data_IF_552564540248
#
_entry.id   IF_552564540248
#
_cell.length_a   1.000
_cell.length_b   1.000
_cell.length_c   1.000
_cell.angle_alpha   90.00
_cell.angle_beta   90.00
_cell.angle_gamma   90.00
#
_symmetry.space_group_name_H-M   'P 1'
#
loop_
_entity.id
_entity.type
_entity.pdbx_description
1 polymer ?
#
# COMPACT_ATOMS: atom_id res chain seq x y z
N UNK A 1 0.59 -2.98 -13.21
CA UNK A 1 1.84 -3.70 -12.58
C UNK A 1 3.19 -2.63 -12.60
N UNK A 2 3.07 -1.49 -13.10
CA UNK A 2 4.21 -0.27 -12.61
C UNK A 2 3.95 0.37 -11.19
N UNK A 3 2.40 0.89 -10.79
CA UNK A 3 2.19 1.54 -9.90
C UNK A 3 2.61 0.58 -8.56
N UNK A 4 3.04 -0.60 -8.56
CA UNK A 4 3.40 -0.85 -7.08
C UNK A 4 4.69 -0.66 -7.11
N UNK A 5 5.42 -0.62 -8.32
CA UNK A 5 7.27 -0.13 -8.36
C UNK A 5 7.31 1.41 -7.79
N UNK A 6 6.30 1.85 -7.92
CA UNK A 6 6.43 3.59 -7.89
C UNK A 6 6.20 4.02 -6.47
N UNK A 7 5.56 2.83 -5.61
CA UNK A 7 5.61 3.42 -3.88
C UNK A 7 7.22 3.32 -3.84
N UNK A 8 8.27 2.58 -4.64
CA UNK A 8 9.26 2.43 -3.95
C UNK A 8 10.70 3.29 -4.59
N UNK A 9 11.45 3.83 -3.79
CA UNK A 9 12.63 4.82 -4.42
C UNK A 9 12.90 3.93 -5.87
N UNK A 10 13.70 4.76 -6.35
CA UNK A 10 14.12 4.41 -7.52
C UNK A 10 15.00 3.01 -7.71
N UNK A 11 16.28 3.72 -6.49
CA UNK A 11 16.77 2.69 -6.43
C UNK A 11 16.81 1.17 -5.67
N UNK A 12 15.68 1.45 -4.93
CA UNK A 12 15.13 0.06 -4.60
C UNK A 12 14.32 -1.08 -5.53
N UNK A 13 13.87 -0.31 -6.67
CA UNK A 13 13.42 -0.73 -7.40
C UNK A 13 13.21 -2.48 -7.99
N UNK A 14 14.92 -2.16 -7.98
CA UNK A 14 15.37 -3.50 -8.39
C UNK A 14 14.88 -4.95 -7.55
N UNK A 15 14.56 -4.53 -6.42
CA UNK A 15 14.88 -5.56 -5.47
C UNK A 15 13.24 -5.68 -5.33
N UNK A 16 12.38 -4.83 -5.60
CA UNK A 16 11.18 -5.38 -5.87
C UNK A 16 10.11 -5.27 -7.23
N UNK A 17 11.24 -5.88 -7.83
CA UNK A 17 10.41 -6.25 -9.50
C UNK A 17 10.28 -7.66 -9.52
N UNK A 18 11.04 -8.70 -8.84
CA UNK A 18 10.36 -9.83 -8.93
C UNK A 18 8.72 -9.85 -8.09
N UNK A 19 8.43 -8.73 -7.15
CA UNK A 19 7.06 -9.15 -6.41
C UNK A 19 6.30 -8.27 -7.75
N UNK A 20 7.07 -7.20 -7.98
CA UNK A 20 5.80 -6.74 -9.35
C UNK A 20 5.60 -7.53 -10.67
N UNK A 21 6.95 -8.38 -10.92
CA UNK A 21 6.97 -9.41 -12.17
C UNK A 21 6.06 -10.73 -11.83
N UNK A 22 5.85 -11.39 -10.38
CA UNK A 22 5.55 -12.19 -9.95
C UNK A 22 4.20 -13.07 -10.57
N UNK A 23 3.17 -12.00 -10.85
CA UNK A 23 2.25 -12.68 -11.08
C UNK A 23 1.03 -12.98 -9.98
N UNK A 24 1.56 -13.06 -8.93
CA UNK A 24 0.94 -13.11 -7.56
C UNK A 24 0.32 -11.65 -7.29
N UNK A 25 -1.12 -12.54 -6.60
CA UNK A 25 -2.02 -11.14 -6.33
C UNK A 25 -1.33 -10.84 -5.11
N UNK A 26 -0.64 -9.27 -4.54
CA UNK A 26 -0.15 -8.69 -3.64
C UNK A 26 -0.82 -7.96 -2.82
N UNK A 27 -1.20 -8.58 -1.59
CA UNK A 27 -2.26 -7.50 -1.50
C UNK A 27 -1.78 -6.52 0.02
N UNK A 28 -1.02 -7.08 0.60
CA UNK A 28 -0.18 -6.20 1.66
C UNK A 28 1.37 -6.42 1.91
N UNK A 29 2.01 -5.49 2.13
CA UNK A 29 3.58 -5.74 2.39
C UNK A 29 3.88 -4.76 3.60
N UNK A 30 4.40 -5.80 4.39
CA UNK A 30 4.77 -5.55 5.43
C UNK A 30 6.44 -5.40 6.32
N UNK A 31 6.66 -4.34 6.01
CA UNK A 31 7.97 -3.36 6.36
C UNK A 31 8.07 -2.98 8.05
N UNK A 32 8.88 -3.88 8.62
CA UNK A 32 9.32 -3.66 9.76
C UNK A 32 10.60 -3.13 10.19
N UNK A 33 11.37 -2.35 10.63
CA UNK A 33 13.10 -2.59 11.17
C UNK A 33 13.56 -3.96 11.69
N UNK A 34 14.72 -4.11 11.49
CA UNK A 34 15.02 -5.62 12.16
C UNK A 34 14.39 -6.61 11.94
N UNK A 35 13.25 -6.42 11.52
CA UNK A 35 12.45 -7.61 11.03
C UNK A 35 12.24 -8.08 9.58
N UNK A 36 12.14 -9.70 8.98
CA UNK A 36 11.65 -10.21 7.56
C UNK A 36 11.09 -8.97 6.75
N UNK A 37 11.19 -8.98 5.68
CA UNK A 37 10.15 -8.38 4.82
C UNK A 37 8.84 -9.59 4.85
N UNK A 38 7.56 -9.28 4.75
CA UNK A 38 6.42 -10.06 4.77
C UNK A 38 6.05 -9.40 3.23
N UNK A 39 5.03 -10.53 2.75
CA UNK A 39 4.14 -10.18 1.31
C UNK A 39 3.14 -11.08 1.70
N UNK A 40 2.05 -10.60 1.69
CA UNK A 40 0.54 -10.96 1.84
C UNK A 40 0.23 -10.81 0.60
N UNK A 41 -0.39 -12.53 0.28
CA UNK A 41 -1.45 -12.34 -1.23
C UNK A 41 -2.71 -12.96 -0.70
N UNK A 42 -3.29 -13.79 -2.10
CA UNK A 42 -4.97 -14.23 -1.52
C UNK A 42 -4.18 -16.17 -1.18
N UNK A 43 -2.60 -15.96 -1.44
CA UNK A 43 -2.51 -17.34 -1.52
C UNK A 43 -1.96 -17.44 0.38
N UNK A 44 -1.55 -16.52 0.97
CA UNK A 44 -0.77 -16.65 2.45
C UNK A 44 0.57 -15.61 1.94
N UNK A 45 0.91 -15.74 3.49
CA UNK A 45 2.56 -14.81 3.80
C UNK A 45 3.87 -15.28 3.06
N UNK A 46 4.15 -14.43 2.44
CA UNK A 46 5.64 -14.93 1.66
C UNK A 46 6.28 -13.85 2.19
N UNK A 47 7.90 -14.25 2.51
CA UNK A 47 9.23 -13.39 2.60
C UNK A 47 9.82 -13.21 1.33
N UNK A 48 10.94 -12.63 1.47
CA UNK A 48 11.53 -11.70 0.22
C UNK A 48 12.92 -11.70 1.20
N UNK A 49 14.17 -12.56 -0.12
CA UNK A 49 15.34 -12.91 0.20
C UNK A 49 16.29 -11.68 -0.32
N UNK A 50 17.33 -11.44 0.37
CA UNK A 50 18.03 -10.58 0.09
C UNK A 50 18.70 -9.79 -1.55
N UNK A 51 17.64 -10.68 -2.77
CA UNK A 51 17.76 -10.55 -3.74
C UNK A 51 16.48 -10.10 -4.25
N UNK A 52 15.05 -9.55 -3.25
CA UNK A 52 14.33 -9.89 -3.30
C UNK A 52 13.38 -10.77 -4.00
N UNK A 53 13.79 -12.47 -4.07
CA UNK A 53 13.26 -13.80 -4.69
C UNK A 53 12.30 -13.81 -3.39
N UNK A 54 11.27 -14.85 -3.97
CA UNK A 54 9.91 -15.23 -2.65
C UNK A 54 10.74 -16.55 -2.41
N UNK A 55 10.29 -16.48 -1.17
CA UNK A 55 10.44 -17.89 -0.12
C UNK A 55 9.59 -17.86 0.95
N UNK A 56 8.73 -18.92 1.49
CA UNK A 56 7.98 -19.32 2.45
C UNK A 56 8.06 -19.07 3.85
N UNK A 57 9.54 -19.32 4.18
CA UNK A 57 10.04 -18.99 5.81
C UNK A 57 11.17 -17.94 5.67
N UNK A 58 10.93 -17.01 6.88
CA UNK A 58 11.64 -15.94 6.79
C UNK A 58 13.20 -16.57 7.13
N UNK A 59 13.68 -17.62 7.68
CA UNK A 59 15.27 -17.93 7.66
C UNK A 59 15.86 -17.38 6.15
N UNK A 60 17.45 -16.76 6.52
CA UNK A 60 17.83 -15.84 5.14
C UNK A 60 17.11 -14.38 4.57
N UNK A 61 15.80 -14.28 4.93
CA UNK A 61 15.07 -13.18 4.77
C UNK A 61 15.78 -12.16 4.58
N UNK A 62 15.28 -11.06 3.67
CA UNK A 62 15.78 -9.54 4.00
C UNK A 62 15.28 -9.22 5.16
N UNK A 63 16.45 -8.63 6.20
CA UNK A 63 15.87 -7.86 7.44
C UNK A 63 15.52 -6.50 6.85
N UNK A 64 14.56 -5.38 7.14
CA UNK A 64 14.47 -4.12 6.48
C UNK A 64 15.14 -3.09 7.56
N UNK A 65 16.02 -2.11 7.00
CA UNK A 65 16.37 -1.10 7.57
C UNK A 65 16.09 0.05 8.26
N UNK A 66 16.34 0.12 8.97
CA UNK A 66 16.13 1.66 9.60
C UNK A 66 16.11 2.92 8.47
N UNK A 67 17.67 2.85 7.50
CA UNK A 67 17.79 3.34 6.16
C UNK A 67 16.55 3.12 5.16
N UNK A 68 16.13 1.87 5.49
CA UNK A 68 14.83 1.80 4.10
C UNK A 68 13.68 2.69 4.21
N UNK A 69 13.17 2.13 5.44
CA UNK A 69 11.86 2.85 6.28
C UNK A 69 12.23 4.74 5.93
N UNK A 70 13.25 5.03 6.51
CA UNK A 70 13.43 6.38 5.89
C UNK A 70 13.42 6.99 4.71
N UNK A 71 14.15 5.98 4.23
CA UNK A 71 13.81 6.38 2.59
C UNK A 71 12.87 6.40 1.58
N UNK A 72 12.50 5.34 1.85
CA UNK A 72 11.03 4.92 1.42
C UNK A 72 9.63 6.09 2.43
N UNK A 73 10.00 6.68 3.23
CA UNK A 73 8.77 8.10 3.71
C UNK A 73 9.52 8.90 3.06
N UNK A 74 10.50 9.26 2.80
CA UNK A 74 10.89 10.46 2.43
C UNK A 74 10.51 10.10 0.62
N UNK A 75 10.58 9.50 0.00
CA UNK A 75 10.17 9.13 -1.37
C UNK A 75 8.67 9.33 -1.25
N UNK A 76 7.96 8.60 -0.71
CA UNK A 76 6.20 8.98 -0.64
C UNK A 76 5.69 10.15 -0.37
N UNK A 77 6.74 10.68 0.45
CA UNK A 77 6.61 12.82 0.98
C UNK A 77 7.63 13.13 -0.03
N UNK A 78 7.55 13.12 -1.26
CA UNK A 78 8.62 13.48 -2.04
C UNK A 78 9.20 14.25 -1.78
N UNK A 79 10.28 13.99 -0.56
CA UNK A 79 10.98 14.86 0.10
C UNK A 79 10.35 15.85 1.03
N UNK A 80 9.39 16.41 0.67
CA UNK A 80 8.90 17.28 1.87
C UNK A 80 7.78 16.73 2.59
N UNK A 81 8.25 16.03 4.15
CA UNK A 81 7.49 15.76 4.89
C UNK A 81 6.00 16.32 5.58
N UNK A 82 6.56 17.72 5.45
CA UNK A 82 5.78 18.82 6.55
C UNK A 82 4.34 19.20 5.09
N UNK A 83 4.34 18.73 4.37
CA UNK A 83 3.19 18.61 3.09
C UNK A 83 2.54 17.66 3.56
N UNK A 84 3.14 16.48 4.11
CA UNK A 84 1.94 15.48 4.55
C UNK A 84 1.98 15.51 5.95
N UNK A 85 1.92 16.29 6.68
CA UNK A 85 2.08 16.53 7.93
C UNK A 85 1.07 16.00 8.88
N UNK A 86 -0.33 16.45 7.86
CA UNK A 86 -1.84 15.94 8.78
C UNK A 86 -2.05 13.83 8.30
N UNK A 87 -1.62 14.00 7.42
CA UNK A 87 -1.22 12.57 6.55
C UNK A 87 -0.63 11.31 8.04
N UNK A 88 0.43 11.77 8.16
CA UNK A 88 1.13 11.36 9.04
C UNK A 88 0.95 11.20 10.22
N UNK A 89 0.28 12.08 10.93
CA UNK A 89 -0.82 12.33 12.06
C UNK A 89 -2.07 11.50 12.22
N UNK A 90 -2.55 11.52 10.80
CA UNK A 90 -3.70 10.27 11.10
C UNK A 90 -3.28 9.03 10.61
N UNK A 91 -2.12 8.36 10.70
CA UNK A 91 -0.90 7.46 10.47
C UNK A 91 -1.03 6.71 9.22
N UNK A 92 -1.68 7.30 8.27
CA UNK A 92 -1.50 6.89 6.69
C UNK A 92 -1.15 8.26 5.54
N UNK A 93 -0.54 7.08 4.49
CA UNK A 93 -0.89 8.10 3.40
C UNK A 93 -1.49 7.00 2.19
N UNK A 94 -1.70 7.90 1.58
CA UNK A 94 -2.32 7.73 0.26
C UNK A 94 -1.68 8.05 -1.29
N UNK A 95 -1.17 7.07 -2.33
CA UNK A 95 -0.34 7.18 -3.03
C UNK A 95 -0.94 6.84 -4.14
N UNK A 96 -0.69 7.72 -5.75
CA UNK A 96 -0.34 7.24 -6.84
C UNK A 96 -1.36 5.48 -7.05
N UNK A 97 -2.08 5.30 -7.67
CA UNK A 97 -2.59 4.12 -7.73
C UNK A 97 -3.67 3.55 -6.65
N UNK A 98 -3.72 4.29 -5.97
CA UNK A 98 -4.84 4.63 -4.88
C UNK A 98 -4.27 3.15 -3.56
N UNK A 99 -2.95 3.48 -3.57
CA UNK A 99 -2.35 2.20 -2.60
C UNK A 99 -2.47 3.52 -1.38
N UNK A 100 -2.71 2.54 -0.34
CA UNK A 100 -3.05 3.09 0.87
C UNK A 100 -1.37 2.45 1.92
N UNK A 101 -0.72 3.22 2.18
CA UNK A 101 0.54 2.85 3.39
C UNK A 101 -0.16 3.50 5.10
N UNK A 102 -0.17 2.60 5.79
CA UNK A 102 0.37 2.72 7.22
C UNK A 102 1.46 3.20 7.43
N UNK A 103 1.44 3.63 8.75
CA UNK A 103 2.88 4.32 9.19
C UNK A 103 2.46 4.41 10.99
N UNK A 104 3.49 3.57 11.59
CA UNK A 104 3.47 3.35 12.43
C UNK A 104 5.00 3.89 13.32
N UNK A 105 4.79 4.62 14.38
CA UNK A 105 6.24 5.07 14.99
C UNK A 105 5.92 5.86 16.43
N UNK A 106 7.21 6.64 16.67
CA UNK A 106 7.25 7.43 18.14
C UNK A 106 6.34 8.65 18.20
N UNK A 107 4.84 8.12 18.90
CA UNK A 107 3.68 9.53 19.14
C UNK A 107 4.31 10.52 19.72
N UNK A 108 4.67 11.78 19.17
CA UNK A 108 4.68 13.10 19.71
C UNK A 108 3.70 13.78 20.01
N UNK A 109 2.96 13.57 21.60
CA UNK A 109 2.18 14.72 22.15
C UNK A 109 2.50 15.88 21.88
N UNK A 110 1.05 16.85 21.27
CA UNK A 110 1.27 18.23 21.49
C UNK A 110 0.51 18.83 22.77
N UNK A 111 -0.26 18.17 23.40
CA UNK A 111 -0.69 18.05 24.67
C UNK A 111 -1.14 16.73 25.28
N UNK A 112 -1.92 16.86 26.72
CA UNK A 112 -1.85 15.48 27.34
C UNK A 112 -2.77 14.43 26.53
N UNK A 113 -3.58 15.02 25.30
CA UNK A 113 -4.44 14.40 24.47
C UNK A 113 -4.61 14.03 22.91
N UNK A 114 -3.51 15.33 22.27
CA UNK A 114 -3.34 15.62 21.12
C UNK A 114 -1.93 15.21 20.40
N UNK A 115 -2.73 14.35 19.63
CA UNK A 115 -1.34 13.91 18.56
C UNK A 115 -0.79 14.88 17.51
N UNK A 116 0.41 15.49 17.68
CA UNK A 116 1.00 15.96 16.87
C UNK A 116 1.60 15.76 15.89
N UNK A 117 2.09 14.68 15.93
CA UNK A 117 2.98 13.66 14.52
C UNK A 117 3.37 12.57 15.07
N UNK A 118 3.85 11.31 14.08
CA UNK A 118 4.64 10.09 14.68
C UNK A 118 6.18 11.04 14.13
N UNK A 119 6.97 10.33 14.71
CA UNK A 119 8.59 10.25 14.68
C UNK A 119 9.20 9.10 14.74
N UNK A 120 10.29 9.18 14.33
CA UNK A 120 11.14 7.23 14.19
C UNK A 120 10.26 6.27 13.81
N UNK A 121 9.72 6.33 12.52
CA UNK A 121 8.58 5.77 11.99
C UNK A 121 9.48 4.23 11.81
N UNK A 122 9.03 3.02 12.58
CA UNK A 122 9.95 2.16 12.32
C UNK A 122 8.86 0.81 11.46
N UNK A 123 7.46 0.94 11.44
CA UNK A 123 6.88 0.28 11.02
C UNK A 123 5.74 0.93 9.77
N UNK A 124 6.23 0.63 8.31
CA UNK A 124 5.08 0.64 7.37
C UNK A 124 4.56 -0.26 6.44
N UNK A 125 3.27 -0.17 6.55
CA UNK A 125 2.50 -1.23 5.94
C UNK A 125 1.53 -1.06 4.74
N UNK A 126 1.74 -1.40 3.80
CA UNK A 126 1.58 -1.47 1.98
C UNK A 126 0.68 -1.92 1.91
N UNK A 127 -0.85 -1.55 1.78
CA UNK A 127 -2.20 -2.35 1.15
C UNK A 127 -2.08 -1.71 -0.11
N UNK A 128 -1.82 -3.09 -1.00
CA UNK A 128 -1.82 -3.05 -2.49
C UNK A 128 -2.81 -2.76 -3.29
N UNK A 129 -3.92 -1.71 -4.18
CA UNK A 129 -4.54 -1.18 -4.52
C UNK A 129 -5.00 -2.05 -5.93
N UNK A 130 -5.44 -2.92 -6.23
CA UNK A 130 -5.58 -3.22 -7.78
C UNK A 130 -6.68 -2.89 -8.29
N UNK A 131 -6.42 -2.94 -9.64
CA UNK A 131 -7.51 -2.15 -10.53
C UNK A 131 -7.88 -3.30 -11.40
N UNK A 132 -9.21 -3.94 -11.65
CA UNK A 132 -10.07 -5.08 -12.27
C UNK A 132 -10.55 -4.33 -13.15
N UNK A 133 -10.10 -4.39 -14.56
CA UNK A 133 -10.28 -3.93 -16.13
C UNK A 133 -11.94 -4.99 -15.99
N UNK A 134 -12.75 -4.34 -16.45
CA UNK A 134 -13.88 -4.64 -16.95
C UNK A 134 -14.76 -5.10 -15.70
N UNK A 135 -14.76 -4.96 -14.52
CA UNK A 135 -15.42 -5.32 -13.03
C UNK A 135 -16.63 -4.80 -13.30
N UNK A 136 -16.74 -3.26 -14.00
CA UNK A 136 -18.64 -3.24 -14.34
C UNK A 136 -19.13 -3.25 -15.66
N UNK A 137 -18.60 -4.01 -16.50
CA UNK A 137 -18.83 -4.29 -18.09
C UNK A 137 -20.58 -4.74 -17.93
N UNK A 138 -20.77 -5.61 -16.92
CA UNK A 138 -22.21 -6.33 -17.14
C UNK A 138 -23.05 -5.68 -15.93
N UNK A 139 -22.44 -4.28 -15.06
CA UNK A 139 -23.81 -3.46 -14.50
C UNK A 139 -23.84 -2.33 -15.68
N UNK A 140 -22.69 -1.64 -16.08
CA UNK A 140 -22.45 -0.06 -17.04
C UNK A 140 -23.96 -0.34 -17.68
N UNK A 141 -24.11 -1.38 -18.69
CA UNK A 141 -25.13 -1.01 -19.64
C UNK A 141 -26.55 -0.59 -18.82
N UNK A 142 -26.75 -1.43 -17.58
CA UNK A 142 -28.11 -1.41 -16.66
C UNK A 142 -28.09 -0.48 -15.76
N UNK A 143 -26.90 0.54 -16.09
CA UNK A 143 -26.94 1.80 -15.54
C UNK A 143 -27.66 3.22 -16.34
N UNK A 144 -28.12 2.66 -17.46
CA UNK A 144 -28.29 3.93 -18.54
C UNK A 144 -30.02 3.15 -18.78
N UNK A 145 -31.11 4.37 -18.78
CA UNK A 145 -32.43 4.07 -19.45
C UNK A 145 -32.34 5.10 -20.48
N UNK A 146 -32.95 4.35 -21.73
CA UNK A 146 -33.12 5.61 -22.82
C UNK A 146 -32.13 6.38 -23.32
N UNK A 147 -30.72 5.77 -23.03
CA UNK A 147 -29.56 6.83 -23.30
C UNK A 147 -28.81 7.20 -22.45
N UNK A 148 -29.52 7.82 -21.27
CA UNK A 148 -29.60 8.65 -19.96
C UNK A 148 -28.72 8.00 -18.77
N UNK A 149 -27.44 8.36 -18.55
CA UNK A 149 -27.42 7.81 -17.26
C UNK A 149 -28.35 8.05 -15.79
N UNK A 150 -28.61 6.97 -15.17
CA UNK A 150 -29.36 7.49 -14.10
C UNK A 150 -29.26 7.18 -12.77
N UNK A 151 -29.46 7.68 -12.12
CA UNK A 151 -28.91 8.04 -10.43
C UNK A 151 -28.93 6.69 -9.67
N UNK A 152 -27.98 5.84 -9.04
CA UNK A 152 -27.69 4.55 -9.19
C UNK A 152 -27.43 4.46 -7.27
N UNK A 153 -27.78 3.72 -6.86
CA UNK A 153 -27.10 3.21 -5.47
C UNK A 153 -26.47 2.15 -5.65
N UNK A 154 -25.10 1.62 -4.91
CA UNK A 154 -25.08 0.52 -5.17
C UNK A 154 -24.48 0.07 -3.36
N UNK A 155 -25.48 -0.93 -3.03
CA UNK A 155 -25.58 -1.41 -1.60
C UNK A 155 -25.03 -3.18 -1.37
N UNK A 156 -24.10 -3.01 -0.93
CA UNK A 156 -23.13 -4.68 -0.29
C UNK A 156 -22.35 -4.67 0.97
N UNK A 157 -22.31 -5.57 1.14
CA UNK A 157 -21.45 -5.76 2.36
C UNK A 157 -20.34 -5.28 2.22
N UNK A 158 -19.36 -4.78 3.22
CA UNK A 158 -17.95 -4.44 3.15
C UNK A 158 -17.12 -5.75 2.44
N UNK A 159 -16.27 -5.41 1.85
CA UNK A 159 -15.51 -6.65 1.15
C UNK A 159 -15.56 -6.93 0.04
N UNK A 160 -17.13 -6.94 -0.43
CA UNK A 160 -18.19 -7.07 -1.98
C UNK A 160 -17.66 -6.64 -2.87
N UNK A 161 -16.62 -5.89 -3.30
CA UNK A 161 -15.97 -5.02 -4.55
C UNK A 161 -16.60 -3.92 -4.81
N UNK A 162 -17.34 -2.77 -4.29
CA UNK A 162 -18.09 -1.75 -4.40
C UNK A 162 -17.15 -0.81 -4.93
N UNK A 163 -16.15 -0.41 -4.32
CA UNK A 163 -14.93 0.32 -4.50
C UNK A 163 -14.54 -0.09 -6.67
N UNK A 164 -13.99 -1.48 -6.41
CA UNK A 164 -13.64 -2.23 -7.50
C UNK A 164 -14.28 -1.90 -8.63
N UNK A 165 -15.76 -1.98 -8.20
CA UNK A 165 -16.72 -1.83 -9.65
C UNK A 165 -17.04 -0.11 -10.14
N UNK A 166 -16.60 0.29 -9.05
CA UNK A 166 -16.76 2.24 -9.10
C UNK A 166 -15.40 2.82 -9.58
N UNK A 167 -14.27 1.81 -10.27
CA UNK A 167 -13.27 2.21 -10.50
C UNK A 167 -13.06 1.96 -12.27
#
# INVERSE_FOLDING_TARGET
>A
MDSLLRIFPQKRRAFWQKTADSGKWVCEIRLRVDRPVIVETMRGDYFLNNSGGWQEHPYGAHLVTETEIRELIAWLCQDSVYAYADEIRQGFLTVEGGHRIGLCGQAVLENETGLRTLKNISFVNIRVSHEIRGAADDILPKLYKEGMFQNTLIVSPPGFGKTTLLR
#
